data_IF_273973840162
#
_entry.id   IF_273973840162
#
_cell.length_a   1.000
_cell.length_b   1.000
_cell.length_c   1.000
_cell.angle_alpha   90.00
_cell.angle_beta   90.00
_cell.angle_gamma   90.00
#
_symmetry.space_group_name_H-M   'P 1'
#
loop_
_entity.id
_entity.type
_entity.pdbx_description
1 polymer ?
#
# COMPACT_ATOMS: atom_id res chain seq x y z
N UNK A 1 -8.16 10.54 -19.06
CA UNK A 1 -8.24 10.45 -17.84
C UNK A 1 -9.39 11.37 -17.69
N UNK A 2 -10.55 10.94 -16.41
CA UNK A 2 -10.99 12.03 -15.95
C UNK A 2 -11.17 13.42 -16.54
N UNK A 3 -12.08 14.09 -16.91
CA UNK A 3 -12.09 15.42 -16.93
C UNK A 3 -11.76 16.11 -15.51
N UNK A 4 -11.10 16.99 -15.67
CA UNK A 4 -10.27 17.93 -14.51
C UNK A 4 -9.61 17.33 -13.78
N UNK A 5 -8.71 16.25 -14.44
CA UNK A 5 -7.55 15.73 -13.78
C UNK A 5 -6.66 15.93 -14.71
N UNK A 6 -5.41 17.15 -14.08
CA UNK A 6 -3.81 17.26 -14.71
C UNK A 6 -2.63 16.41 -13.89
N UNK A 7 -2.42 14.90 -14.14
CA UNK A 7 -1.54 14.84 -14.04
C UNK A 7 -0.22 14.80 -14.44
N UNK A 8 0.76 15.14 -13.82
CA UNK A 8 2.31 15.49 -14.93
C UNK A 8 3.34 14.50 -14.72
N UNK A 9 3.34 13.65 -15.66
CA UNK A 9 4.20 12.37 -15.54
C UNK A 9 5.59 13.08 -16.47
N UNK A 10 6.40 12.96 -15.94
CA UNK A 10 8.18 13.26 -17.00
C UNK A 10 7.30 11.28 -18.00
N UNK A 11 8.04 11.95 -19.12
CA UNK A 11 8.05 10.86 -20.62
C UNK A 11 6.61 10.35 -20.92
N UNK A 12 5.87 10.75 -20.56
CA UNK A 12 4.16 10.57 -21.44
C UNK A 12 4.47 11.23 -23.11
N UNK A 13 3.67 10.00 -23.44
CA UNK A 13 3.98 10.60 -25.17
C UNK A 13 2.30 11.38 -25.23
N UNK A 14 1.21 11.13 -24.65
CA UNK A 14 0.11 11.68 -24.66
C UNK A 14 -0.66 11.52 -23.50
N UNK A 15 -1.96 12.67 -23.32
CA UNK A 15 -2.83 12.57 -22.20
C UNK A 15 -4.09 13.02 -22.99
N UNK A 16 -4.91 11.88 -22.79
CA UNK A 16 -6.05 11.68 -23.41
C UNK A 16 -7.13 12.31 -21.78
N UNK A 17 -7.98 13.56 -22.23
CA UNK A 17 -8.81 13.69 -20.92
C UNK A 17 -10.58 12.92 -21.45
N UNK A 18 -10.71 12.61 -20.98
CA UNK A 18 -12.23 11.86 -21.04
C UNK A 18 -13.34 12.82 -20.99
N UNK A 19 -14.72 12.72 -21.61
CA UNK A 19 -15.34 14.27 -21.42
C UNK A 19 -16.60 13.95 -19.80
N UNK A 20 -16.02 12.56 -18.95
CA UNK A 20 -16.55 12.60 -17.92
C UNK A 20 -15.85 12.92 -16.73
N UNK A 21 -16.07 13.21 -15.35
CA UNK A 21 -15.91 13.07 -13.87
C UNK A 21 -15.33 12.14 -13.75
N UNK A 22 -14.50 11.66 -12.85
CA UNK A 22 -14.65 10.42 -11.83
C UNK A 22 -15.06 9.82 -11.68
N UNK A 23 -16.23 10.28 -10.99
CA UNK A 23 -17.37 9.81 -10.39
C UNK A 23 -18.08 8.82 -11.73
N UNK A 24 -18.82 9.80 -12.62
CA UNK A 24 -19.66 9.23 -13.64
C UNK A 24 -18.89 8.76 -14.73
N UNK A 25 -17.33 8.95 -14.34
CA UNK A 25 -16.40 7.74 -15.18
C UNK A 25 -16.71 5.83 -14.60
N UNK A 26 -16.48 6.54 -13.48
CA UNK A 26 -16.36 4.99 -12.47
C UNK A 26 -17.85 4.16 -12.92
N UNK A 27 -18.98 5.24 -12.79
CA UNK A 27 -20.43 4.75 -12.90
C UNK A 27 -20.44 3.95 -14.69
N UNK A 28 -20.02 5.02 -15.53
CA UNK A 28 -19.77 4.42 -16.54
C UNK A 28 -19.31 3.03 -17.06
N UNK A 29 -18.35 2.89 -16.46
CA UNK A 29 -17.51 1.54 -16.45
C UNK A 29 -17.72 0.76 -15.78
N UNK A 30 -18.82 1.18 -14.68
CA UNK A 30 -19.53 -0.21 -14.14
C UNK A 30 -20.74 -0.90 -14.68
N UNK A 31 -21.57 -0.16 -15.61
CA UNK A 31 -22.31 -0.62 -16.25
C UNK A 31 -21.79 -0.93 -17.91
N UNK A 32 -20.38 -0.53 -18.16
CA UNK A 32 -19.67 -1.41 -19.31
C UNK A 32 -20.17 -0.69 -20.28
N UNK A 33 -19.80 0.67 -20.02
CA UNK A 33 -19.94 1.97 -21.18
C UNK A 33 -18.64 2.55 -20.73
N UNK A 34 -17.78 2.27 -22.36
CA UNK A 34 -16.12 3.20 -21.83
C UNK A 34 -16.23 4.27 -23.23
N UNK A 35 -16.77 5.07 -23.19
CA UNK A 35 -16.50 6.09 -24.44
C UNK A 35 -15.39 6.65 -24.50
N UNK A 36 -15.14 6.55 -25.68
CA UNK A 36 -13.66 7.28 -25.74
C UNK A 36 -12.39 7.01 -25.81
N UNK A 37 -12.19 5.58 -25.02
CA UNK A 37 -11.01 5.09 -24.32
C UNK A 37 -10.01 4.52 -25.44
N UNK A 38 -10.54 3.98 -26.41
CA UNK A 38 -9.68 3.67 -28.15
C UNK A 38 -9.73 2.23 -27.61
N UNK A 39 -8.15 1.40 -28.30
CA UNK A 39 -8.35 -0.12 -28.15
C UNK A 39 -7.10 0.48 -27.70
N UNK A 40 -6.63 -1.36 -27.95
CA UNK A 40 -4.47 -1.45 -27.99
C UNK A 40 -4.43 -2.08 -26.61
N UNK A 41 -3.03 -1.48 -25.89
CA UNK A 41 -2.84 -2.42 -24.96
C UNK A 41 -3.32 -1.42 -23.95
N UNK A 42 -4.18 -1.32 -22.86
CA UNK A 42 -4.61 -1.01 -21.38
C UNK A 42 -4.25 -1.40 -20.02
N UNK A 43 -3.21 -1.24 -19.81
CA UNK A 43 -3.26 -1.64 -18.45
C UNK A 43 -3.55 -0.47 -17.34
N UNK A 44 -4.20 -0.66 -16.47
CA UNK A 44 -5.05 0.35 -15.22
C UNK A 44 -4.44 -0.06 -14.09
N UNK A 45 -3.53 0.90 -13.39
CA UNK A 45 -2.98 0.40 -11.85
C UNK A 45 -4.33 0.20 -10.92
N UNK A 46 -5.50 0.50 -11.40
CA UNK A 46 -6.78 0.17 -10.58
C UNK A 46 -7.77 -0.86 -10.78
N UNK A 47 -8.32 -1.12 -9.90
CA UNK A 47 -9.82 -1.79 -10.88
C UNK A 47 -10.93 -0.49 -11.63
N UNK A 48 -10.37 0.33 -11.76
CA UNK A 48 -11.36 1.91 -12.13
C UNK A 48 -10.73 1.44 -14.10
N UNK A 49 -11.06 0.79 -14.79
CA UNK A 49 -10.64 0.50 -15.68
C UNK A 49 -11.95 0.18 -16.89
N UNK A 50 -11.77 0.48 -17.86
CA UNK A 50 -12.96 0.15 -19.18
C UNK A 50 -12.92 -1.21 -19.73
N UNK A 51 -13.43 -2.69 -18.40
CA UNK A 51 -14.00 -3.55 -18.85
C UNK A 51 -15.12 -4.07 -19.16
N UNK A 52 -14.99 -3.52 -21.21
CA UNK A 52 -16.00 -4.14 -21.85
C UNK A 52 -15.38 -5.28 -22.59
N UNK A 53 -16.43 -5.78 -23.60
CA UNK A 53 -16.34 -6.91 -24.28
C UNK A 53 -15.58 -6.77 -25.15
N UNK A 54 -14.22 -7.63 -25.45
CA UNK A 54 -13.67 -7.50 -26.96
C UNK A 54 -13.57 -8.97 -27.08
N UNK A 55 -12.79 -9.11 -28.44
CA UNK A 55 -11.77 -10.47 -28.30
C UNK A 55 -10.68 -10.88 -27.81
N UNK A 56 -10.13 -11.61 -27.42
CA UNK A 56 -9.42 -11.80 -26.40
C UNK A 56 -8.16 -12.51 -27.56
N UNK A 57 -8.95 -13.33 -28.37
CA UNK A 57 -7.68 -14.19 -29.63
C UNK A 57 -7.62 -13.15 -30.97
N UNK A 58 -8.26 -13.03 -31.66
CA UNK A 58 -8.43 -11.88 -32.65
C UNK A 58 -8.22 -10.57 -32.68
N UNK A 59 -8.45 -9.40 -31.63
CA UNK A 59 -8.31 -8.57 -31.26
C UNK A 59 -6.85 -8.02 -30.60
N UNK A 60 -6.39 -7.04 -31.20
CA UNK A 60 -5.19 -6.57 -30.58
C UNK A 60 -5.56 -5.56 -29.12
N UNK A 61 -6.54 -6.17 -29.06
CA UNK A 61 -6.92 -5.16 -27.59
C UNK A 61 -6.72 -5.40 -26.49
N UNK A 62 -6.29 -5.48 -25.61
CA UNK A 62 -5.87 -6.30 -24.67
C UNK A 62 -6.38 -5.10 -23.12
N UNK A 63 -6.89 -5.16 -21.86
CA UNK A 63 -7.27 -4.76 -20.49
C UNK A 63 -6.78 -5.66 -19.61
N UNK A 64 -5.79 -5.14 -19.23
CA UNK A 64 -5.24 -5.64 -17.83
C UNK A 64 -5.37 -4.59 -16.78
N UNK A 65 -5.58 -5.12 -15.45
CA UNK A 65 -5.77 -3.63 -14.42
C UNK A 65 -5.09 -4.88 -13.06
N UNK A 66 -4.60 -3.46 -11.95
CA UNK A 66 -3.70 -3.91 -11.02
C UNK A 66 -4.47 -3.64 -9.62
N UNK A 67 -4.89 -4.64 -8.68
CA UNK A 67 -5.53 -5.14 -7.29
C UNK A 67 -4.52 -4.81 -6.57
N UNK A 68 -4.86 -3.81 -5.66
CA UNK A 68 -3.66 -3.40 -4.91
C UNK A 68 -4.35 -3.89 -3.02
N UNK A 69 -5.27 -3.90 -2.87
CA UNK A 69 -6.16 -4.37 -1.87
C UNK A 69 -7.54 -5.37 -1.81
N UNK A 70 -7.47 -6.12 -0.72
CA UNK A 70 -8.90 -6.86 -0.46
C UNK A 70 -9.73 -6.23 0.78
N UNK A 71 -9.61 -5.13 1.43
CA UNK A 71 -10.03 -4.78 1.80
C UNK A 71 -11.57 -5.15 1.53
N UNK A 72 -12.35 -4.84 0.34
CA UNK A 72 -14.07 -4.66 -0.22
C UNK A 72 -14.51 -6.67 0.26
N UNK A 73 -13.75 -7.28 0.19
CA UNK A 73 -14.10 -8.30 0.37
C UNK A 73 -13.19 -9.05 1.85
N UNK A 74 -12.35 -8.44 2.52
CA UNK A 74 -12.34 -9.46 3.86
C UNK A 74 -12.48 -8.35 5.13
N UNK A 75 -12.12 -7.05 5.00
CA UNK A 75 -12.76 -5.93 6.21
C UNK A 75 -13.46 -4.84 5.40
N UNK A 76 -14.92 -5.18 4.91
CA UNK A 76 -15.76 -4.05 4.57
C UNK A 76 -16.25 -3.32 5.30
N UNK A 77 -16.17 -3.29 6.72
CA UNK A 77 -16.34 -2.55 7.34
C UNK A 77 -15.69 -1.13 7.50
N UNK A 78 -14.12 -1.34 7.01
CA UNK A 78 -13.15 -0.36 6.89
C UNK A 78 -13.78 0.69 5.74
N UNK A 79 -14.34 0.25 5.03
CA UNK A 79 -15.07 1.03 3.52
C UNK A 79 -16.35 1.51 3.74
N UNK A 80 -16.47 2.44 2.75
CA UNK A 80 -17.70 3.38 2.66
C UNK A 80 -18.81 1.65 2.00
N UNK A 81 -20.01 1.52 2.14
CA UNK A 81 -20.60 0.37 1.43
C UNK A 81 -20.80 0.93 -0.17
N UNK A 82 -21.00 2.23 -0.51
CA UNK A 82 -20.90 2.24 -1.83
C UNK A 82 -19.43 2.19 -2.43
N UNK A 83 -18.23 1.88 -1.68
CA UNK A 83 -16.64 1.54 -2.01
C UNK A 83 -16.97 0.00 -2.38
N UNK A 84 -17.57 -0.48 -1.47
CA UNK A 84 -17.57 -1.72 -1.40
C UNK A 84 -17.98 -2.42 -2.51
N UNK A 85 -19.38 -1.78 -2.70
CA UNK A 85 -20.27 -2.40 -4.10
C UNK A 85 -19.63 -2.43 -5.24
N UNK A 86 -19.06 -1.03 -5.29
CA UNK A 86 -18.56 -0.63 -6.14
C UNK A 86 -17.21 -1.43 -7.00
N UNK A 87 -16.10 -2.17 -5.51
CA UNK A 87 -15.09 -2.70 -6.26
C UNK A 87 -15.52 -4.09 -6.52
N UNK A 88 -16.54 -4.44 -5.63
CA UNK A 88 -17.12 -5.82 -5.72
C UNK A 88 -18.02 -5.85 -7.35
N UNK A 89 -18.61 -4.93 -7.62
CA UNK A 89 -18.72 -5.30 -9.39
C UNK A 89 -17.82 -5.19 -10.10
N UNK A 90 -16.55 -4.26 -9.80
CA UNK A 90 -15.83 -3.98 -10.95
C UNK A 90 -14.87 -5.25 -10.60
N UNK A 91 -14.89 -5.79 -9.73
CA UNK A 91 -14.04 -7.02 -9.97
C UNK A 91 -14.94 -8.35 -10.75
N UNK A 92 -16.10 -8.56 -10.51
CA UNK A 92 -16.95 -9.12 -11.32
C UNK A 92 -16.77 -8.74 -13.00
N UNK A 93 -16.91 -7.59 -13.37
CA UNK A 93 -16.35 -7.24 -14.65
C UNK A 93 -14.97 -7.67 -15.20
N UNK A 94 -13.85 -7.53 -14.06
CA UNK A 94 -12.80 -7.95 -14.53
C UNK A 94 -12.75 -9.63 -14.86
N UNK A 95 -13.48 -10.39 -14.15
CA UNK A 95 -13.40 -12.05 -13.97
C UNK A 95 -13.76 -11.61 -15.67
N UNK A 96 -14.92 -11.32 -16.17
CA UNK A 96 -15.21 -11.17 -17.52
C UNK A 96 -14.93 -11.26 -18.73
N UNK A 97 -14.26 -9.61 -18.15
CA UNK A 97 -13.31 -9.04 -19.50
C UNK A 97 -11.89 -8.62 -19.25
N UNK A 98 -11.29 -8.67 -18.04
CA UNK A 98 -10.00 -8.16 -17.96
C UNK A 98 -9.13 -9.33 -18.99
N UNK A 99 -7.82 -9.25 -19.47
CA UNK A 99 -7.38 -10.76 -20.02
C UNK A 99 -6.15 -10.85 -18.63
N UNK A 100 -6.22 -9.77 -17.86
CA UNK A 100 -5.35 -10.42 -17.00
C UNK A 100 -5.28 -9.45 -15.54
N UNK A 101 -5.36 -9.88 -14.08
CA UNK A 101 -5.14 -9.35 -13.19
C UNK A 101 -4.00 -9.24 -12.76
N UNK A 102 -3.36 -7.92 -12.24
CA UNK A 102 -2.16 -8.18 -11.78
C UNK A 102 -2.32 -7.96 -9.90
N UNK A 103 -1.55 -8.44 -9.44
CA UNK A 103 -1.76 -8.57 -7.89
C UNK A 103 -0.05 -8.74 -7.73
N UNK A 104 -0.37 -7.45 -6.44
CA UNK A 104 1.36 -7.57 -5.60
C UNK A 104 2.31 -8.58 -4.81
N UNK A 105 1.59 -9.84 -4.30
CA UNK A 105 2.38 -11.26 -4.00
C UNK A 105 1.52 -12.16 -3.88
N UNK A 106 2.32 -13.26 -3.80
CA UNK A 106 1.80 -14.48 -4.12
C UNK A 106 0.83 -14.93 -3.20
N UNK A 107 1.02 -14.36 -1.81
CA UNK A 107 -0.36 -14.86 -0.18
C UNK A 107 -1.46 -13.97 -1.16
N UNK A 108 -1.18 -12.62 -1.86
CA UNK A 108 -2.10 -12.13 -2.54
C UNK A 108 -2.89 -12.42 -3.71
N UNK A 109 -2.12 -13.21 -4.62
CA UNK A 109 -2.50 -13.91 -5.85
C UNK A 109 -3.52 -15.35 -4.82
N UNK A 110 -3.15 -16.11 -3.83
CA UNK A 110 -4.05 -17.28 -3.35
C UNK A 110 -5.05 -16.61 -2.90
N UNK A 111 -4.82 -15.68 -2.03
CA UNK A 111 -6.65 -15.00 -1.91
C UNK A 111 -7.29 -14.68 -2.76
N UNK A 112 -6.69 -13.74 -4.02
CA UNK A 112 -8.05 -13.23 -5.01
C UNK A 112 -8.49 -14.59 -5.78
N UNK A 113 -7.49 -15.79 -5.93
CA UNK A 113 -8.28 -16.71 -6.41
C UNK A 113 -9.25 -17.25 -5.59
N UNK A 114 -9.44 -17.91 -4.35
CA UNK A 114 -10.66 -17.55 -3.50
C UNK A 114 -11.80 -17.16 -3.95
N UNK A 115 -11.46 -15.84 -4.48
CA UNK A 115 -12.83 -14.82 -4.27
C UNK A 115 -13.12 -14.53 -5.70
N UNK A 116 -12.17 -14.79 -6.84
CA UNK A 116 -12.63 -14.64 -8.25
C UNK A 116 -11.96 -15.51 -8.61
N UNK A 117 -13.05 -16.37 -10.05
CA UNK A 117 -12.51 -17.04 -10.76
C UNK A 117 -11.61 -17.20 -11.71
N UNK A 118 -10.50 -16.55 -11.57
CA UNK A 118 -9.67 -15.73 -12.94
C UNK A 118 -8.64 -16.73 -13.28
N UNK A 119 -8.21 -18.04 -12.52
CA UNK A 119 -6.89 -19.10 -13.25
C UNK A 119 -5.60 -18.24 -13.18
N UNK A 120 -5.26 -18.87 -14.37
CA UNK A 120 -4.13 -18.48 -14.74
C UNK A 120 -4.15 -16.56 -15.14
N UNK A 121 -5.12 -16.34 -15.37
CA UNK A 121 -5.25 -14.41 -15.32
C UNK A 121 -4.63 -13.69 -14.46
N UNK A 122 -4.47 -14.50 -13.08
CA UNK A 122 -3.56 -13.93 -12.01
C UNK A 122 -2.32 -13.65 -12.32
N UNK A 123 -1.72 -12.17 -12.50
CA UNK A 123 -0.25 -12.14 -12.45
C UNK A 123 0.48 -11.75 -11.18
N UNK A 124 1.34 -11.99 -11.06
CA UNK A 124 1.89 -11.55 -9.55
C UNK A 124 3.32 -10.15 -10.36
N UNK A 125 3.12 -9.19 -9.91
CA UNK A 125 3.97 -8.11 -10.57
C UNK A 125 3.86 -6.62 -8.95
N UNK A 126 4.93 -6.56 -7.93
CA UNK A 126 5.01 -6.05 -7.14
C UNK A 126 5.41 -4.22 -6.86
N UNK A 127 4.67 -4.01 -6.62
CA UNK A 127 5.24 -2.45 -6.14
C UNK A 127 6.46 -2.04 -5.79
N UNK A 128 6.57 -0.58 -5.77
CA UNK A 128 7.94 -0.52 -5.20
C UNK A 128 7.51 1.01 -4.16
N UNK A 129 8.35 1.53 -3.86
CA UNK A 129 8.60 2.71 -3.02
C UNK A 129 8.84 3.70 -4.38
N UNK A 130 8.23 5.50 -3.71
CA UNK A 130 7.71 5.99 -4.67
C UNK A 130 8.73 6.35 -5.25
N UNK A 131 9.46 6.63 -6.88
CA UNK A 131 10.40 7.36 -7.46
C UNK A 131 10.84 8.51 -6.44
N UNK A 132 12.38 8.35 -6.11
CA UNK A 132 12.71 9.61 -5.60
C UNK A 132 12.87 9.68 -3.99
N UNK A 133 12.16 8.57 -3.84
CA UNK A 133 11.99 8.51 -2.07
C UNK A 133 13.39 8.12 -1.37
N UNK A 134 13.93 9.53 -1.09
CA UNK A 134 14.92 9.47 -0.32
C UNK A 134 15.21 10.56 0.79
N UNK A 135 15.81 10.82 2.10
CA UNK A 135 15.67 11.95 2.86
C UNK A 135 15.87 13.05 2.55
N UNK A 136 14.99 13.68 2.37
CA UNK A 136 15.31 15.36 2.29
C UNK A 136 16.31 16.04 3.02
N UNK A 137 17.28 17.00 2.33
CA UNK A 137 18.25 17.94 3.17
C UNK A 137 17.69 18.60 4.15
N UNK A 138 16.46 18.87 4.11
CA UNK A 138 15.43 19.45 4.94
C UNK A 138 14.57 18.98 5.81
N UNK A 139 15.23 17.64 6.13
CA UNK A 139 14.39 16.85 7.60
C UNK A 139 14.40 17.01 8.14
N UNK A 140 14.83 17.03 9.51
CA UNK A 140 15.19 18.19 10.00
C UNK A 140 14.22 19.21 10.63
N UNK A 141 14.23 20.25 9.29
CA UNK A 141 12.91 21.20 9.64
C UNK A 141 11.38 20.70 9.45
N UNK A 142 11.44 19.74 8.51
CA UNK A 142 10.26 18.84 7.94
C UNK A 142 9.57 18.21 9.34
N UNK A 143 10.02 17.27 10.18
CA UNK A 143 9.69 16.90 11.67
C UNK A 143 9.75 17.68 12.69
N UNK A 144 10.39 19.20 12.45
CA UNK A 144 10.03 20.09 13.16
C UNK A 144 8.67 21.28 13.08
N UNK A 145 8.84 21.28 11.72
CA UNK A 145 7.39 21.54 11.62
C UNK A 145 6.04 20.55 11.63
N UNK A 146 6.26 19.63 11.77
CA UNK A 146 5.20 18.74 12.14
C UNK A 146 5.30 18.02 13.30
N UNK A 147 5.82 18.66 14.35
CA UNK A 147 5.86 18.97 16.05
C UNK A 147 6.27 17.52 16.56
N UNK A 148 7.30 16.97 15.78
CA UNK A 148 7.74 15.47 16.14
C UNK A 148 8.87 15.39 16.76
N UNK A 149 8.71 14.25 18.06
CA UNK A 149 9.39 13.87 19.20
C UNK A 149 11.09 13.60 18.29
N UNK A 150 12.20 13.23 19.50
CA UNK A 150 13.48 13.74 18.64
C UNK A 150 13.58 11.92 18.38
N UNK A 151 13.39 11.30 19.56
CA UNK A 151 12.77 9.76 19.32
C UNK A 151 11.62 9.24 18.96
N UNK A 152 11.35 7.71 18.27
CA UNK A 152 10.16 7.16 18.52
C UNK A 152 10.38 5.99 16.93
N UNK A 153 8.89 5.23 17.27
CA UNK A 153 8.68 4.34 16.43
C UNK A 153 7.88 4.71 15.25
N UNK A 154 7.38 4.62 14.57
CA UNK A 154 6.57 4.71 13.28
C UNK A 154 5.62 3.80 13.58
N UNK A 155 4.12 4.03 13.38
CA UNK A 155 3.16 2.62 13.13
C UNK A 155 2.23 3.24 12.44
N UNK A 156 1.59 1.96 11.84
CA UNK A 156 0.82 1.75 10.56
C UNK A 156 -0.37 0.73 11.24
N UNK A 157 -1.54 0.79 10.81
CA UNK A 157 -2.45 -0.14 10.98
C UNK A 157 -3.99 0.43 11.21
N UNK A 158 -4.85 -0.34 11.34
CA UNK A 158 -5.92 0.09 11.65
C UNK A 158 -6.40 0.41 13.42
N UNK A 159 -7.09 1.00 13.71
CA UNK A 159 -7.09 1.17 15.37
C UNK A 159 -7.33 -0.09 15.83
N UNK A 160 -8.05 -1.04 15.24
CA UNK A 160 -8.61 -2.34 16.32
C UNK A 160 -6.97 -3.08 16.55
N UNK A 161 -5.79 -2.81 15.51
CA UNK A 161 -5.05 -3.61 15.81
C UNK A 161 -3.26 -2.70 16.56
N UNK A 162 -3.94 -1.34 16.51
CA UNK A 162 -2.86 -0.66 17.00
C UNK A 162 -2.30 -1.18 18.28
N UNK A 163 -3.19 -1.16 19.35
CA UNK A 163 -2.78 -1.74 20.84
C UNK A 163 -1.27 -2.73 20.72
N UNK A 164 -1.31 -3.59 20.08
CA UNK A 164 0.27 -3.97 20.03
C UNK A 164 1.48 -3.20 19.59
N UNK A 165 0.98 -2.20 18.88
CA UNK A 165 2.19 -1.35 18.39
C UNK A 165 2.14 -0.46 19.57
N UNK A 166 1.51 0.14 20.32
CA UNK A 166 1.94 1.09 21.28
C UNK A 166 2.36 0.49 22.99
N UNK A 167 2.08 -0.89 22.54
CA UNK A 167 2.81 -1.93 24.08
C UNK A 167 3.95 -1.86 23.15
N UNK A 168 4.61 -1.83 21.90
CA UNK A 168 5.61 -2.03 21.23
C UNK A 168 6.50 -0.86 21.39
N UNK A 169 5.87 0.46 21.27
CA UNK A 169 6.51 1.73 21.95
C UNK A 169 6.90 1.56 23.38
N UNK A 170 6.06 1.20 24.41
CA UNK A 170 6.70 1.15 25.84
C UNK A 170 7.63 0.25 25.97
N UNK A 171 7.66 -0.76 25.05
CA UNK A 171 8.44 -1.80 25.53
C UNK A 171 10.03 -1.21 25.11
N UNK A 172 10.13 -0.10 23.98
CA UNK A 172 11.41 0.63 23.48
C UNK A 172 11.59 1.50 24.16
N UNK A 173 10.67 1.95 24.70
CA UNK A 173 11.07 3.80 25.20
C UNK A 173 10.90 4.72 23.86
N UNK A 174 9.85 4.45 23.57
CA UNK A 174 9.73 5.60 22.45
C UNK A 174 8.26 6.57 22.32
N UNK A 175 8.45 7.72 22.27
CA UNK A 175 6.85 7.54 21.77
C UNK A 175 6.53 7.02 20.12
N UNK A 176 5.45 7.34 19.99
CA UNK A 176 4.54 6.44 18.61
C UNK A 176 4.37 7.45 17.69
N UNK A 177 4.36 7.39 16.51
CA UNK A 177 3.90 8.10 15.51
C UNK A 177 3.09 7.33 14.64
N UNK A 178 1.67 7.72 14.76
CA UNK A 178 0.86 7.16 13.74
C UNK A 178 0.55 7.33 12.91
N UNK A 179 1.19 7.01 11.57
CA UNK A 179 0.61 7.31 9.97
C UNK A 179 -0.53 7.05 9.69
N UNK A 180 -0.60 7.74 8.39
CA UNK A 180 -2.41 7.39 7.66
C UNK A 180 -3.44 7.33 8.35
N UNK A 181 -3.67 7.89 9.52
CA UNK A 181 -4.59 8.04 10.13
C UNK A 181 -5.74 8.71 9.51
N UNK A 182 -6.97 8.21 9.81
CA UNK A 182 -7.97 8.84 9.17
C UNK A 182 -8.47 10.24 9.31
N UNK A 183 -8.61 11.36 9.27
CA UNK A 183 -9.06 12.42 9.99
C UNK A 183 -10.35 12.32 10.94
N UNK A 184 -10.05 12.81 12.31
CA UNK A 184 -10.82 12.34 13.21
C UNK A 184 -11.18 11.24 13.88
N UNK A 185 -10.16 10.80 13.67
CA UNK A 185 -9.69 9.45 14.38
C UNK A 185 -8.52 9.41 15.67
N UNK A 186 -8.38 10.78 15.86
CA UNK A 186 -7.47 11.24 16.85
C UNK A 186 -7.62 10.64 18.61
N UNK A 187 -8.80 10.88 18.94
CA UNK A 187 -9.79 10.68 20.06
C UNK A 187 -9.90 9.02 19.95
N UNK A 188 -10.08 8.41 19.10
CA UNK A 188 -9.99 7.03 19.38
C UNK A 188 -8.60 6.07 19.42
N UNK A 189 -7.46 6.59 18.81
CA UNK A 189 -6.28 6.29 18.72
C UNK A 189 -5.66 6.57 20.15
N UNK A 190 -5.70 7.90 20.80
CA UNK A 190 -5.75 8.69 22.27
C UNK A 190 -6.17 7.36 23.17
N UNK A 191 -7.42 6.76 23.09
CA UNK A 191 -8.05 5.84 24.27
C UNK A 191 -7.45 4.84 23.97
N UNK A 192 -7.17 3.83 23.24
CA UNK A 192 -6.11 2.98 22.62
C UNK A 192 -5.18 2.81 23.18
N UNK A 193 -4.04 4.02 22.87
CA UNK A 193 -3.14 4.11 23.09
C UNK A 193 -2.96 4.25 24.58
N UNK A 194 -3.83 4.76 25.74
CA UNK A 194 -3.88 4.75 26.82
C UNK A 194 -4.41 3.90 27.84
N UNK A 195 -5.17 3.26 27.12
CA UNK A 195 -5.49 1.33 27.31
C UNK A 195 -4.30 0.25 27.51
N UNK A 196 -3.53 0.23 26.51
CA UNK A 196 -2.51 0.06 26.26
C UNK A 196 -1.09 0.49 27.04
N UNK A 197 -1.45 1.51 28.23
CA UNK A 197 -0.50 1.97 28.99
C UNK A 197 0.46 2.87 28.37
N UNK A 198 0.45 3.69 27.66
CA UNK A 198 1.18 4.19 26.40
C UNK A 198 0.22 5.79 26.59
N UNK A 199 0.53 6.86 27.39
CA UNK A 199 0.15 7.80 28.15
C UNK A 199 0.01 8.77 26.72
N UNK A 200 -1.60 9.81 26.39
CA UNK A 200 -1.53 10.42 25.46
C UNK A 200 -0.40 11.08 24.68
N UNK A 201 0.52 11.67 25.81
CA UNK A 201 1.60 13.06 25.48
C UNK A 201 2.71 12.27 24.73
N UNK A 202 2.43 10.88 24.27
CA UNK A 202 3.52 10.18 23.76
C UNK A 202 2.96 9.65 22.12
N UNK A 203 1.92 10.33 21.75
CA UNK A 203 1.22 9.56 21.08
C UNK A 203 0.87 10.71 19.69
N UNK A 204 1.67 10.70 18.65
CA UNK A 204 1.37 11.54 17.61
C UNK A 204 1.12 11.05 16.57
N UNK A 205 -0.48 11.19 16.18
CA UNK A 205 -1.15 10.97 15.02
C UNK A 205 -1.40 11.90 13.76
N UNK A 206 -0.58 11.09 12.58
CA UNK A 206 -0.38 12.65 11.61
C UNK A 206 -1.21 10.99 10.42
N UNK A 207 -2.04 12.31 9.55
CA UNK A 207 -2.81 11.53 8.35
C UNK A 207 -2.33 11.25 7.45
N UNK A 208 -1.87 10.79 5.95
CA UNK A 208 -1.43 10.50 5.10
C UNK A 208 -0.77 11.75 4.46
N UNK A 209 0.75 12.02 4.89
CA UNK A 209 1.85 12.95 4.47
C UNK A 209 2.48 12.59 2.94
N UNK A 210 2.40 14.26 2.69
CA UNK A 210 3.42 13.95 1.28
C UNK A 210 4.89 13.40 1.17
N UNK A 211 5.20 13.44 0.14
CA UNK A 211 6.21 12.14 0.04
C UNK A 211 7.66 12.55 0.75
N UNK A 212 7.94 14.01 0.92
CA UNK A 212 9.37 14.34 1.07
C UNK A 212 9.17 14.28 3.01
N UNK A 213 8.11 14.87 3.32
CA UNK A 213 7.95 14.83 4.66
C UNK A 213 7.61 13.36 5.33
N UNK A 214 7.06 12.37 4.47
CA UNK A 214 6.94 11.05 4.61
C UNK A 214 8.30 10.43 5.11
N UNK A 215 8.93 10.62 4.19
CA UNK A 215 10.71 10.03 4.39
C UNK A 215 11.66 10.90 5.14
N UNK A 216 10.84 12.35 5.74
CA UNK A 216 11.84 12.93 6.80
C UNK A 216 11.30 11.93 8.35
N UNK A 217 9.75 11.81 8.32
CA UNK A 217 9.38 11.20 9.48
C UNK A 217 10.46 9.38 9.53
N UNK A 218 10.35 8.63 8.48
CA UNK A 218 11.29 7.56 8.53
C UNK A 218 12.10 7.60 8.73
N UNK A 219 12.97 8.31 8.28
CA UNK A 219 15.00 9.00 8.25
C UNK A 219 14.91 8.96 10.29
N UNK A 220 14.28 9.41 10.84
CA UNK A 220 14.23 9.86 12.08
C UNK A 220 13.69 8.42 13.40
N UNK A 221 12.41 7.59 12.46
CA UNK A 221 11.80 6.62 13.06
C UNK A 221 12.96 5.24 13.51
N UNK A 222 13.31 5.41 15.23
CA UNK A 222 13.87 3.49 15.34
C UNK A 222 13.80 2.71 14.87
N UNK A 223 12.21 2.54 14.27
CA UNK A 223 11.52 1.13 13.47
C UNK A 223 9.92 1.85 13.01
N UNK A 224 10.27 1.12 12.04
CA UNK A 224 8.83 0.81 11.64
C UNK A 224 7.80 -0.72 12.08
N UNK A 225 6.49 -0.37 13.05
CA UNK A 225 5.68 -0.90 13.04
C UNK A 225 4.24 -1.24 12.58
N UNK A 226 4.44 -2.24 11.58
CA UNK A 226 2.92 -2.65 10.85
C UNK A 226 1.91 -3.36 11.16
N UNK A 227 1.02 -3.19 11.92
CA UNK A 227 0.16 -3.68 12.65
C UNK A 227 -1.28 -3.88 12.00
N UNK A 228 -1.22 -3.75 11.04
CA UNK A 228 -2.54 -3.96 9.91
C UNK A 228 -2.30 -5.70 9.54
N UNK A 229 -3.71 -6.46 9.28
CA UNK A 229 -3.59 -8.13 9.12
C UNK A 229 -3.50 -8.25 7.69
N UNK A 230 -2.33 -7.43 7.27
CA UNK A 230 -1.76 -7.82 5.94
C UNK A 230 -2.81 -7.99 4.36
N UNK A 231 -3.94 -6.98 4.24
CA UNK A 231 -4.78 -7.53 3.16
C UNK A 231 -4.46 -6.33 2.20
N UNK A 232 -3.79 -5.60 2.24
CA UNK A 232 -3.18 -4.78 1.05
C UNK A 232 -1.60 -4.91 0.47
N UNK A 233 -1.32 -4.34 -0.09
CA UNK A 233 0.50 -4.28 -0.41
C UNK A 233 0.48 -2.94 0.31
N UNK A 234 1.57 -3.53 1.68
CA UNK A 234 2.33 -3.05 2.99
C UNK A 234 3.32 -1.70 2.41
N UNK A 235 3.02 -0.29 1.75
CA UNK A 235 3.88 0.63 1.33
C UNK A 235 4.62 0.72 1.89
N UNK A 236 4.14 1.17 3.35
CA UNK A 236 4.88 1.72 4.33
C UNK A 236 6.42 0.87 5.20
N UNK A 237 6.16 -0.47 4.66
CA UNK A 237 7.05 -1.53 5.12
C UNK A 237 7.74 -1.30 3.68
N UNK A 238 7.85 -1.40 2.48
CA UNK A 238 8.62 -1.13 1.25
C UNK A 238 9.45 0.06 1.69
N UNK A 239 9.00 1.38 1.79
CA UNK A 239 9.17 2.82 1.88
C UNK A 239 10.26 2.58 3.25
N UNK A 240 9.93 2.20 4.28
CA UNK A 240 11.06 2.08 5.38
C UNK A 240 12.15 1.36 5.16
N UNK A 241 11.87 -0.14 4.52
CA UNK A 241 13.36 -1.11 4.23
C UNK A 241 14.20 -0.06 2.99
N UNK A 242 13.10 0.73 2.54
CA UNK A 242 14.23 1.52 1.52
C UNK A 242 15.07 2.59 1.82
N UNK A 243 15.03 3.09 2.92
CA UNK A 243 15.18 3.75 3.88
C UNK A 243 16.58 3.27 5.04
N UNK A 244 16.59 2.33 5.05
CA UNK A 244 17.16 1.35 6.11
C UNK A 244 16.74 1.17 7.35
N UNK A 245 15.22 1.67 7.80
CA UNK A 245 14.48 1.22 8.94
C UNK A 245 14.11 -0.02 9.07
N UNK A 246 14.37 -0.05 10.36
CA UNK A 246 13.87 -1.84 10.66
C UNK A 246 12.10 -2.04 10.75
N UNK A 247 12.28 -2.88 10.04
CA UNK A 247 10.39 -2.82 10.14
C UNK A 247 9.99 -4.44 10.79
N UNK A 248 9.19 -3.97 11.98
CA UNK A 248 8.31 -5.64 12.54
C UNK A 248 7.11 -5.21 11.62
N UNK A 249 6.38 -6.45 11.38
CA UNK A 249 4.89 -6.52 10.94
C UNK A 249 4.23 -7.72 11.66
N UNK A 250 3.14 -7.43 11.85
CA UNK A 250 2.09 -8.75 12.35
C UNK A 250 2.21 -9.58 11.06
N UNK A 251 1.83 -10.93 11.74
CA UNK A 251 2.13 -11.92 11.03
C UNK A 251 1.10 -12.42 9.77
N UNK A 252 1.19 -12.26 8.64
CA UNK A 252 0.14 -12.26 7.13
C UNK A 252 1.19 -12.84 6.26
N UNK A 253 0.47 -13.76 5.06
CA UNK A 253 0.54 -14.17 4.34
C UNK A 253 1.57 -12.98 3.46
N UNK A 254 0.83 -11.65 3.03
CA UNK A 254 1.29 -10.41 2.13
C UNK A 254 2.61 -9.84 2.90
N UNK A 255 2.88 -9.90 4.54
CA UNK A 255 3.94 -9.63 5.30
C UNK A 255 4.81 -10.32 5.02
N UNK A 256 4.48 -11.81 4.99
CA UNK A 256 5.86 -12.81 4.44
C UNK A 256 6.38 -12.55 3.50
N UNK A 257 5.71 -12.72 2.71
CA UNK A 257 6.03 -12.43 0.90
C UNK A 257 6.83 -11.23 0.88
N UNK A 258 6.87 -10.16 1.13
CA UNK A 258 7.25 -9.00 1.07
C UNK A 258 8.26 -8.42 1.86
N UNK A 259 8.66 -8.70 3.34
CA UNK A 259 9.29 -8.68 3.87
C UNK A 259 10.14 -9.36 3.88
N UNK A 260 10.04 -10.78 4.36
CA UNK A 260 10.62 -12.22 4.60
C UNK A 260 11.93 -11.71 4.97
N UNK A 261 13.02 -11.36 4.82
CA UNK A 261 14.35 -11.69 5.80
C UNK A 261 14.70 -10.29 6.09
N UNK A 262 13.95 -9.46 5.63
CA UNK A 262 13.92 -7.96 5.48
C UNK A 262 13.89 -6.85 6.22
N UNK A 263 13.25 -7.84 7.65
CA UNK A 263 12.71 -7.19 8.99
C UNK A 263 12.25 -8.74 9.80
N UNK A 264 11.28 -8.13 10.93
CA UNK A 264 10.60 -9.47 11.73
C UNK A 264 9.10 -9.40 11.11
N UNK A 265 8.87 -10.45 10.90
CA UNK A 265 6.94 -10.77 10.64
C UNK A 265 6.85 -11.54 11.81
N UNK A 266 5.97 -11.33 12.63
CA UNK A 266 5.68 -12.45 13.92
C UNK A 266 4.40 -11.90 14.86
N UNK A 267 3.79 -13.51 15.36
CA UNK A 267 2.39 -12.93 15.78
C UNK A 267 2.55 -12.09 16.83
N UNK A 268 1.39 -11.22 16.35
CA UNK A 268 1.14 -9.57 17.14
C UNK A 268 1.42 -9.75 19.03
N UNK A 269 1.16 -11.12 19.54
CA UNK A 269 1.95 -11.18 20.80
C UNK A 269 3.22 -10.65 21.00
N UNK A 270 3.61 -10.98 20.10
CA UNK A 270 5.75 -10.97 19.94
C UNK A 270 6.07 -9.46 19.26
N UNK A 271 4.92 -8.81 19.01
CA UNK A 271 5.72 -7.56 18.56
C UNK A 271 6.30 -6.98 19.33
N UNK A 272 6.38 -6.33 20.97
CA UNK A 272 6.87 -5.70 21.56
C UNK A 272 8.26 -6.28 21.56
N UNK A 273 8.77 -7.57 21.59
CA UNK A 273 10.02 -8.04 22.20
C UNK A 273 10.59 -7.89 20.77
N UNK A 274 9.87 -7.60 19.19
CA UNK A 274 10.57 -7.47 18.10
C UNK A 274 11.39 -6.60 18.03
N UNK A 275 10.63 -5.92 18.70
CA UNK A 275 10.77 -4.23 18.33
C UNK A 275 11.60 -3.58 19.48
N UNK A 276 11.51 -4.06 20.95
CA UNK A 276 13.07 -3.97 21.31
C UNK A 276 14.06 -4.39 21.01
N UNK A 277 14.07 -5.81 19.83
CA UNK A 277 15.37 -6.34 19.64
C UNK A 277 15.88 -5.19 18.65
N UNK A 278 14.90 -4.89 17.50
CA UNK A 278 14.67 -4.07 16.36
C UNK A 278 15.61 -2.58 16.99
N UNK A 279 15.10 -2.32 17.99
CA UNK A 279 15.29 -0.41 18.34
C UNK A 279 17.10 -0.79 19.19
N UNK A 280 17.44 -2.25 19.62
CA UNK A 280 18.57 -2.50 20.26
C UNK A 280 19.56 -3.12 19.36
N UNK A 281 19.90 -4.65 20.44
CA UNK A 281 21.31 -5.02 19.42
C UNK A 281 21.37 -5.56 17.97
N UNK A 282 19.40 -5.65 17.67
CA UNK A 282 18.78 -6.18 16.22
C UNK A 282 19.12 -5.20 15.02
N UNK A 283 19.46 -3.78 15.42
CA UNK A 283 19.07 -2.40 14.58
C UNK A 283 19.53 -2.66 13.57
N UNK A 284 21.31 -3.25 13.83
CA UNK A 284 22.23 -2.50 12.40
C UNK A 284 22.09 -3.31 11.57
N UNK A 285 21.56 -4.72 12.44
CA UNK A 285 21.23 -6.17 11.22
C UNK A 285 20.04 -5.65 10.28
N UNK A 286 19.02 -5.54 11.30
CA UNK A 286 17.61 -5.23 10.46
C UNK A 286 17.63 -4.57 9.65
N UNK A 287 18.25 -3.03 9.19
CA UNK A 287 18.38 -2.06 8.62
C UNK A 287 19.34 -2.46 7.32
N UNK A 288 20.43 -3.34 7.58
CA UNK A 288 20.89 -3.67 6.52
C UNK A 288 19.75 -5.06 5.78
N UNK A 289 19.31 -5.96 5.95
CA UNK A 289 19.06 -6.93 5.71
C UNK A 289 17.20 -5.75 4.83
N UNK A 290 16.66 -5.08 5.55
CA UNK A 290 15.46 -4.38 5.00
C UNK A 290 16.26 -3.10 3.57
N UNK A 291 17.10 -2.55 3.88
CA UNK A 291 17.73 -1.94 2.26
C UNK A 291 18.01 -3.06 1.51
N UNK A 292 18.56 -3.71 1.53
CA UNK A 292 19.12 -5.55 0.49
C UNK A 292 17.59 -5.81 -0.07
N UNK A 293 16.52 -6.29 0.90
CA UNK A 293 15.28 -6.23 0.59
C UNK A 293 14.53 -5.86 -0.12
N UNK A 294 14.19 -4.38 -0.05
CA UNK A 294 13.51 -2.85 -1.21
C UNK A 294 14.26 -3.43 -2.49
N UNK A 295 15.75 -3.51 -2.74
CA UNK A 295 16.38 -3.76 -4.01
C UNK A 295 15.42 -4.52 -4.67
N UNK A 296 14.70 -5.89 -4.36
CA UNK A 296 13.88 -6.38 -4.75
C UNK A 296 12.45 -5.78 -5.57
N UNK A 297 12.27 -5.03 -5.28
CA UNK A 297 11.34 -3.75 -5.96
C UNK A 297 11.63 -2.39 -6.42
N UNK A 298 11.38 -2.45 -7.72
CA UNK A 298 11.24 -1.59 -8.31
C UNK A 298 10.06 -1.36 -10.02
N UNK A 299 10.08 -0.19 -9.90
CA UNK A 299 9.13 0.54 -10.65
C UNK A 299 9.92 0.11 -12.04
N UNK A 300 10.81 0.13 -12.22
CA UNK A 300 11.68 -0.32 -13.43
C UNK A 300 10.78 -1.77 -13.76
N UNK A 301 11.18 -2.65 -12.92
CA UNK A 301 11.09 -4.05 -12.65
C UNK A 301 9.88 -4.62 -13.29
N UNK A 302 8.99 -3.82 -12.38
CA UNK A 302 7.42 -4.21 -12.56
C UNK A 302 7.12 -3.51 -14.04
N UNK A 303 7.43 -2.64 -14.50
CA UNK A 303 7.32 -2.06 -16.08
C UNK A 303 7.63 -2.93 -17.05
N UNK A 304 8.75 -3.22 -16.35
CA UNK A 304 9.01 -4.38 -17.61
C UNK A 304 8.04 -5.32 -17.66
N UNK A 305 8.12 -6.21 -16.42
CA UNK A 305 7.25 -7.50 -16.36
C UNK A 305 5.47 -7.12 -16.93
N UNK A 306 5.03 -5.79 -16.95
CA UNK A 306 4.13 -5.23 -17.23
C UNK A 306 3.99 -5.59 -19.03
N UNK A 307 5.14 -5.22 -19.40
CA UNK A 307 5.58 -4.92 -20.63
C UNK A 307 5.72 -6.33 -21.71
N UNK A 308 6.04 -6.94 -20.95
CA UNK A 308 6.02 -8.61 -20.63
C UNK A 308 4.44 -9.39 -20.79
N UNK A 309 3.77 -8.88 -19.81
CA UNK A 309 2.46 -9.70 -19.71
C UNK A 309 1.59 -9.22 -21.09
N UNK A 310 2.08 -7.97 -21.71
CA UNK A 310 1.16 -7.55 -22.74
C UNK A 310 1.47 -8.49 -23.67
N UNK A 311 3.37 -8.93 -23.55
CA UNK A 311 3.61 -9.56 -24.90
C UNK A 311 2.94 -11.57 -24.88
N UNK A 312 2.71 -11.62 -23.40
CA UNK A 312 2.48 -12.78 -23.30
C UNK A 312 0.92 -13.08 -23.60
N UNK A 313 0.00 -12.06 -23.70
CA UNK A 313 -1.31 -12.39 -23.96
C UNK A 313 -1.67 -12.01 -25.60
#
# INVERSE_FOLDING_TARGET
MPAGSSPHFAGLADVRTLGLARRELAASWQLGIAPGVGGGLIHSPTLMAPLVRHDRVHDNDQTTVTLWDLRAWEAPDALSKTTVAWQRAMLRRAVKHADAVVVPSHAFAERLAEIAKLGERIRVIPGAAPLGFVVPLDAAARRKALSLPASYIALTGCSSSLESGFRAAIAADADAVVLDAPEGSEPGIAEIASAAGLPESRVHVRGTLPLEDRAAVFAAASALVATDPGIAWPWRAVEAMTLGVPVIAASSGVHRDVIADGGAVVPESEIPDAVADAVGPGARRMSVLGSDRSRAFSWMSSAERVWGLHADL
#
